data_IF_233333201433
#
_entry.id   IF_233333201433
#
_cell.length_a   1.000
_cell.length_b   1.000
_cell.length_c   1.000
_cell.angle_alpha   90.00
_cell.angle_beta   90.00
_cell.angle_gamma   90.00
#
_symmetry.space_group_name_H-M   'P 1'
#
loop_
_entity.id
_entity.type
_entity.pdbx_description
1 polymer ?
#
# COMPACT_ATOMS: atom_id res chain seq x y z
N UNK A 1 28.06 -7.08 19.13
CA UNK A 1 26.89 -7.96 19.38
C UNK A 1 28.10 -9.23 18.76
N UNK A 2 27.66 -10.99 19.12
CA UNK A 2 28.47 -11.81 19.20
C UNK A 2 28.15 -12.43 17.78
N UNK A 3 29.21 -12.61 16.51
CA UNK A 3 28.78 -13.51 15.46
C UNK A 3 27.50 -14.62 15.66
N UNK A 4 27.28 -14.97 16.64
CA UNK A 4 26.42 -16.08 16.82
C UNK A 4 25.14 -15.60 17.11
N UNK A 5 24.88 -14.42 16.57
CA UNK A 5 23.50 -13.21 16.88
C UNK A 5 22.95 -13.60 15.09
N UNK A 6 23.21 -13.84 14.13
CA UNK A 6 23.00 -13.86 12.64
C UNK A 6 22.13 -15.19 12.48
N UNK A 7 21.89 -16.05 13.27
CA UNK A 7 21.56 -17.50 12.74
C UNK A 7 20.40 -17.59 14.00
N UNK A 8 20.34 -17.05 15.13
CA UNK A 8 18.65 -16.05 16.01
C UNK A 8 17.99 -15.16 14.89
N UNK A 9 18.75 -14.43 13.94
CA UNK A 9 17.32 -13.36 13.31
C UNK A 9 16.08 -14.00 13.28
N UNK A 10 15.66 -15.61 12.75
CA UNK A 10 14.95 -15.90 12.35
C UNK A 10 14.12 -17.02 13.23
N UNK A 11 14.66 -16.75 14.66
CA UNK A 11 14.48 -18.00 15.56
C UNK A 11 12.87 -17.35 16.28
N UNK A 12 12.97 -15.94 16.46
CA UNK A 12 11.52 -15.23 16.73
C UNK A 12 10.93 -14.25 15.68
N UNK A 13 11.31 -15.48 14.73
CA UNK A 13 10.37 -14.34 13.33
C UNK A 13 8.58 -14.09 13.57
N UNK A 14 8.50 -12.66 13.82
CA UNK A 14 6.99 -12.54 14.48
C UNK A 14 5.72 -12.99 13.49
N UNK A 15 5.46 -13.73 13.60
CA UNK A 15 4.11 -13.66 13.29
C UNK A 15 3.20 -13.10 13.67
N UNK A 16 2.70 -11.94 13.77
CA UNK A 16 1.98 -11.21 14.53
C UNK A 16 0.18 -11.72 14.27
N UNK A 17 -0.40 -12.74 15.17
CA UNK A 17 -1.69 -13.02 15.25
C UNK A 17 -2.86 -11.96 16.02
N UNK A 18 -3.39 -11.38 15.01
CA UNK A 18 -3.79 -10.23 15.81
C UNK A 18 -4.78 -10.44 16.44
N UNK A 19 -5.59 -12.16 16.23
CA UNK A 19 -6.35 -12.73 16.27
C UNK A 19 -6.34 -13.09 18.43
N UNK A 20 -5.10 -13.32 18.50
CA UNK A 20 -4.48 -13.70 20.12
C UNK A 20 -4.39 -11.71 21.11
N UNK A 21 -5.41 -10.77 20.02
CA UNK A 21 -5.23 -9.80 20.94
C UNK A 21 -6.69 -9.96 21.74
N UNK A 22 -6.95 -8.58 22.56
CA UNK A 22 -8.20 -8.72 23.69
C UNK A 22 -9.23 -8.03 22.63
N UNK A 23 -9.04 -7.96 21.18
CA UNK A 23 -9.77 -6.93 20.25
C UNK A 23 -11.26 -8.57 20.13
N UNK A 24 -12.24 -7.89 20.91
CA UNK A 24 -13.47 -8.65 20.32
C UNK A 24 -14.32 -8.36 20.00
N UNK A 25 -14.90 -9.43 18.84
CA UNK A 25 -15.77 -8.74 17.81
C UNK A 25 -15.25 -9.17 16.28
N UNK A 26 -16.23 -8.50 15.18
CA UNK A 26 -15.68 -8.37 13.85
C UNK A 26 -15.93 -7.41 13.12
N UNK A 27 -15.05 -6.50 12.64
CA UNK A 27 -15.60 -5.34 11.81
C UNK A 27 -16.80 -5.40 10.49
N UNK A 28 -17.97 -4.67 10.95
CA UNK A 28 -18.73 -4.61 9.71
C UNK A 28 -18.18 -4.04 8.25
N UNK A 29 -17.60 -4.11 7.44
CA UNK A 29 -17.42 -3.43 5.92
C UNK A 29 -18.36 -3.38 5.28
N UNK A 30 -18.41 -2.19 4.34
CA UNK A 30 -18.97 -1.57 3.52
C UNK A 30 -18.06 -1.52 2.41
N UNK A 31 -17.95 -2.37 1.13
CA UNK A 31 -16.95 -2.09 0.21
C UNK A 31 -17.43 -1.61 -1.21
N UNK A 32 -16.54 -0.26 -0.89
CA UNK A 32 -16.81 0.85 -2.03
C UNK A 32 -16.00 0.50 -3.53
N UNK A 33 -16.66 0.17 -4.63
CA UNK A 33 -15.28 -0.40 -5.78
C UNK A 33 -15.13 -1.72 -5.73
N UNK A 34 -16.25 -2.56 -6.53
CA UNK A 34 -15.71 -3.96 -6.97
C UNK A 34 -15.40 -3.80 -7.97
N UNK A 35 -14.00 -3.34 -7.83
CA UNK A 35 -12.99 -3.65 -9.20
C UNK A 35 -12.46 -4.95 -9.13
N UNK A 36 -11.05 -5.28 -10.27
CA UNK A 36 -10.58 -6.31 -10.46
C UNK A 36 -9.72 -7.02 -8.80
N UNK A 37 -8.92 -5.41 -7.99
CA UNK A 37 -8.27 -6.17 -6.53
C UNK A 37 -9.45 -6.53 -5.96
N UNK A 38 -10.31 -5.50 -5.93
CA UNK A 38 -11.76 -6.04 -4.57
C UNK A 38 -12.37 -7.18 -4.94
N UNK A 39 -12.73 -7.76 -6.50
CA UNK A 39 -13.08 -9.29 -6.28
C UNK A 39 -12.33 -10.29 -6.00
N UNK A 40 -10.91 -9.64 -6.90
CA UNK A 40 -10.01 -10.96 -6.92
C UNK A 40 -9.17 -11.24 -5.11
N UNK A 41 -8.83 -10.68 -4.59
CA UNK A 41 -8.14 -10.39 -3.41
C UNK A 41 -8.49 -9.73 -1.83
N UNK A 42 -9.49 -8.18 -1.92
CA UNK A 42 -9.99 -8.24 -0.86
C UNK A 42 -11.06 -8.77 -0.56
N UNK A 43 -12.29 -9.35 -1.33
CA UNK A 43 -13.18 -9.82 -0.46
C UNK A 43 -12.87 -11.27 -0.42
N UNK A 44 -12.11 -11.95 -0.88
CA UNK A 44 -11.42 -13.35 -0.28
C UNK A 44 -10.81 -13.33 0.59
N UNK A 45 -9.89 -11.66 0.63
CA UNK A 45 -9.31 -11.86 2.07
C UNK A 45 -9.95 -11.77 3.35
N UNK A 46 -11.15 -11.01 3.15
CA UNK A 46 -12.13 -10.72 4.08
C UNK A 46 -12.98 -11.73 4.65
N UNK A 47 -13.52 -12.69 3.59
CA UNK A 47 -14.58 -13.65 4.22
C UNK A 47 -13.12 -14.83 4.84
N UNK A 48 -11.60 -14.72 4.46
CA UNK A 48 -10.99 -15.45 5.43
C UNK A 48 -10.48 -14.64 6.68
N UNK A 49 -10.56 -13.95 6.89
CA UNK A 49 -10.56 -13.22 8.22
C UNK A 49 -11.48 -13.36 9.35
N UNK A 50 -10.74 -13.49 10.76
CA UNK A 50 -11.91 -13.52 11.50
C UNK A 50 -11.99 -12.34 12.33
N UNK A 51 -11.62 -11.24 12.05
CA UNK A 51 -11.65 -10.13 12.31
C UNK A 51 -12.65 -8.81 11.64
N UNK A 52 -13.23 -9.14 10.86
CA UNK A 52 -13.69 -8.74 9.09
C UNK A 52 -14.77 -9.49 8.72
N UNK A 53 -16.29 -8.63 8.80
CA UNK A 53 -17.30 -9.46 7.76
C UNK A 53 -17.54 -8.26 6.83
N UNK A 54 -18.18 -9.09 5.43
CA UNK A 54 -18.84 -8.02 4.63
C UNK A 54 -20.03 -7.81 4.88
N UNK A 55 -20.93 -6.86 4.98
CA UNK A 55 -22.16 -6.61 4.66
C UNK A 55 -22.69 -5.80 3.98
N UNK A 56 -22.23 -4.52 3.18
CA UNK A 56 -22.58 -3.95 2.26
C UNK A 56 -21.28 -3.95 1.17
N UNK A 57 -22.08 -3.58 0.39
CA UNK A 57 -21.26 -3.73 -1.42
C UNK A 57 -21.58 -2.83 -2.27
N UNK A 58 -20.60 -1.48 -2.64
CA UNK A 58 -21.17 -0.50 -2.94
C UNK A 58 -21.03 -0.45 -4.56
N UNK A 59 -21.56 -0.29 -5.62
CA UNK A 59 -21.21 -0.33 -7.09
C UNK A 59 -22.27 0.39 -8.09
N UNK A 60 -21.59 0.70 -9.20
CA UNK A 60 -22.56 1.22 -10.30
C UNK A 60 -22.66 0.16 -11.23
N UNK A 61 -22.45 -1.03 -10.52
CA UNK A 61 -23.27 -2.31 -11.58
C UNK A 61 -24.32 -2.97 -10.61
N UNK A 62 -25.42 -2.61 -10.37
CA UNK A 62 -26.31 -3.91 -9.36
C UNK A 62 -26.18 -4.95 -9.88
N UNK A 63 -26.09 -5.77 -10.54
CA UNK A 63 -26.23 -7.20 -11.60
C UNK A 63 -24.71 -7.70 -10.72
N UNK A 64 -23.36 -7.34 -10.82
CA UNK A 64 -22.50 -7.37 -10.16
C UNK A 64 -22.11 -7.54 -8.68
N UNK A 65 -22.90 -6.50 -8.15
CA UNK A 65 -22.68 -6.39 -6.86
C UNK A 65 -23.88 -7.28 -5.95
N UNK A 66 -24.95 -7.84 -6.83
CA UNK A 66 -25.84 -8.70 -6.40
C UNK A 66 -25.45 -10.25 -6.10
N UNK A 67 -24.77 -10.75 -7.49
CA UNK A 67 -23.90 -12.13 -7.38
C UNK A 67 -22.96 -12.11 -5.95
N UNK A 68 -21.89 -10.92 -5.97
CA UNK A 68 -21.01 -10.85 -4.91
C UNK A 68 -21.66 -10.80 -4.09
N UNK A 69 -22.23 -10.15 -3.29
CA UNK A 69 -23.37 -10.46 -1.98
C UNK A 69 -23.83 -11.44 -2.10
N UNK A 70 -24.42 -12.19 -3.03
CA UNK A 70 -24.91 -13.82 -3.05
C UNK A 70 -23.31 -14.65 -2.51
N UNK A 71 -22.38 -14.63 -2.97
CA UNK A 71 -21.18 -15.32 -2.63
C UNK A 71 -20.38 -15.29 -1.49
N UNK A 72 -20.44 -14.04 -0.95
CA UNK A 72 -19.99 -13.32 -0.08
C UNK A 72 -20.64 -13.34 1.34
N UNK A 73 -21.61 -13.59 1.54
CA UNK A 73 -23.24 -13.46 2.22
C UNK A 73 -23.32 -12.36 3.28
N UNK A 74 -23.02 -11.20 1.79
CA UNK A 74 -23.63 -9.24 2.44
C UNK A 74 -24.85 -9.24 2.01
N UNK A 75 -25.23 -8.53 3.07
CA UNK A 75 -27.02 -8.45 3.47
C UNK A 75 -27.06 -7.21 2.34
N UNK A 76 -26.43 -6.15 2.26
CA UNK A 76 -26.90 -5.21 1.13
C UNK A 76 -25.49 -4.68 0.51
N UNK A 77 -26.70 -4.57 -1.08
CA UNK A 77 -26.14 -4.05 -1.89
C UNK A 77 -26.75 -2.05 -2.53
N UNK A 78 -26.05 -1.33 -2.53
CA UNK A 78 -26.06 0.25 -2.40
C UNK A 78 -25.66 0.29 -3.61
N UNK A 79 -26.15 1.61 -4.29
CA UNK A 79 -25.38 2.19 -5.51
C UNK A 79 -24.18 3.50 -4.94
N UNK A 80 -23.71 3.96 -5.50
CA UNK A 80 -22.40 5.19 -5.20
C UNK A 80 -23.26 6.33 -4.38
N UNK A 81 -24.52 6.45 -5.30
CA UNK A 81 -25.47 7.19 -4.60
C UNK A 81 -26.01 7.09 -3.34
N UNK A 82 -26.66 6.34 -3.25
CA UNK A 82 -27.17 5.62 -2.21
C UNK A 82 -26.30 5.58 -1.25
N UNK A 83 -24.90 5.41 -1.39
CA UNK A 83 -23.77 5.25 -0.44
C UNK A 83 -23.39 7.00 0.31
N UNK A 84 -23.83 7.66 -1.16
CA UNK A 84 -23.39 9.57 -0.66
C UNK A 84 -24.96 9.75 0.42
N UNK A 85 -26.17 9.12 -0.02
CA UNK A 85 -27.09 9.52 0.34
C UNK A 85 -27.27 8.79 2.27
N UNK A 86 -26.37 7.79 2.60
CA UNK A 86 -26.10 7.37 4.17
C UNK A 86 -27.40 6.45 3.68
N UNK A 87 -27.55 5.42 2.79
CA UNK A 87 -28.52 4.58 3.04
C UNK A 87 -27.67 2.93 3.85
N UNK A 88 -28.30 2.58 4.28
CA UNK A 88 -27.77 1.38 5.55
C UNK A 88 -26.60 1.47 6.01
N UNK A 89 -26.32 3.09 6.92
CA UNK A 89 -25.45 3.16 7.12
C UNK A 89 -25.20 2.41 8.94
N UNK A 90 -26.05 1.90 9.80
CA UNK A 90 -26.19 1.19 10.11
C UNK A 90 -25.68 -0.15 10.16
N UNK A 91 -25.80 -0.94 8.90
CA UNK A 91 -25.40 -1.90 8.66
C UNK A 91 -23.49 -2.15 8.76
N UNK A 92 -22.80 -1.79 8.32
CA UNK A 92 -21.65 -1.14 8.93
C UNK A 92 -21.08 -0.35 9.98
N UNK A 93 -19.46 -0.54 10.13
CA UNK A 93 -18.71 -0.10 11.16
C UNK A 93 -17.95 0.48 10.26
N UNK A 94 -16.79 0.24 9.39
CA UNK A 94 -15.84 0.53 8.85
C UNK A 94 -16.38 0.52 7.28
N UNK A 95 -15.68 1.69 5.98
CA UNK A 95 -15.76 1.37 5.17
C UNK A 95 -14.13 1.17 4.49
N UNK A 96 -14.70 0.31 3.32
CA UNK A 96 -13.10 0.04 2.55
C UNK A 96 -13.24 0.31 1.32
N UNK A 97 -12.42 1.51 0.46
CA UNK A 97 -12.62 2.09 -1.05
C UNK A 97 -11.42 1.70 -1.62
N UNK A 98 -12.01 1.29 -2.61
CA UNK A 98 -11.05 0.35 -3.58
C UNK A 98 -11.79 1.12 -5.03
N UNK A 99 -12.20 2.33 -5.02
CA UNK A 99 -12.65 3.10 -6.49
C UNK A 99 -10.68 3.24 -7.36
N UNK A 100 -10.83 3.76 -8.32
CA UNK A 100 -10.31 4.55 -8.97
C UNK A 100 -9.39 5.66 -8.12
N UNK A 101 -8.47 6.14 -8.15
CA UNK A 101 -7.62 6.97 -7.12
C UNK A 101 -8.12 8.19 -6.76
N UNK A 102 -8.53 8.90 -8.05
CA UNK A 102 -9.00 10.31 -8.23
C UNK A 102 -10.69 10.28 -7.47
N UNK A 103 -11.15 9.23 -6.64
CA UNK A 103 -12.64 8.80 -6.19
C UNK A 103 -12.52 8.40 -4.37
N UNK A 104 -11.20 8.53 -4.02
CA UNK A 104 -10.89 7.84 -3.12
C UNK A 104 -11.08 9.05 -2.16
N UNK A 105 -10.97 10.46 -2.09
CA UNK A 105 -11.50 11.32 -1.14
C UNK A 105 -12.98 12.15 -1.43
N UNK A 106 -13.52 11.92 -2.24
CA UNK A 106 -14.94 11.82 -2.22
C UNK A 106 -15.34 10.79 -1.22
N UNK A 107 -15.36 9.41 -1.19
CA UNK A 107 -15.34 8.06 -0.42
C UNK A 107 -15.14 7.95 0.94
N UNK A 108 -13.79 8.23 1.38
CA UNK A 108 -13.44 8.56 2.23
C UNK A 108 -14.17 9.81 2.91
N UNK A 109 -14.16 10.93 2.76
CA UNK A 109 -15.19 11.82 3.27
C UNK A 109 -16.66 11.71 3.91
N UNK A 110 -17.18 11.35 2.65
CA UNK A 110 -18.70 10.40 3.04
C UNK A 110 -18.72 9.69 4.06
N UNK A 111 -17.33 8.80 4.11
CA UNK A 111 -17.73 7.26 5.57
C UNK A 111 -17.54 8.48 6.41
N UNK A 112 -16.48 9.20 6.84
CA UNK A 112 -16.08 10.35 7.76
C UNK A 112 -17.38 10.82 8.70
N UNK A 113 -18.16 11.56 6.94
CA UNK A 113 -19.16 12.29 7.93
C UNK A 113 -20.42 11.49 8.21
N UNK A 114 -20.44 10.09 7.69
CA UNK A 114 -21.47 9.23 8.86
C UNK A 114 -20.68 8.62 9.27
N UNK A 115 -19.68 8.76 10.32
CA UNK A 115 -18.78 8.69 11.18
C UNK A 115 -18.48 7.07 11.52
N UNK A 116 -17.69 6.58 10.13
CA UNK A 116 -16.84 5.74 9.78
C UNK A 116 -16.03 5.15 9.58
N UNK A 117 -15.37 4.31 10.24
CA UNK A 117 -13.99 4.55 10.17
C UNK A 117 -13.30 3.76 8.61
N UNK A 118 -12.08 3.79 8.46
CA UNK A 118 -12.12 4.09 6.52
C UNK A 118 -10.74 3.34 6.08
N UNK A 119 -9.98 2.16 5.54
CA UNK A 119 -9.34 1.80 5.01
C UNK A 119 -9.57 2.22 3.47
N UNK A 120 -7.91 3.28 3.12
CA UNK A 120 -8.31 3.22 1.85
C UNK A 120 -7.00 2.72 1.00
N UNK A 121 -7.59 2.48 -0.20
CA UNK A 121 -6.44 1.82 -0.84
C UNK A 121 -5.33 3.23 -1.24
N UNK A 122 -4.51 2.37 -1.93
CA UNK A 122 -2.90 3.32 -2.01
C UNK A 122 -3.34 3.55 -3.96
N UNK A 123 -3.00 4.76 -4.17
CA UNK A 123 -2.40 5.83 -2.94
C UNK A 123 -3.09 6.20 -2.21
N UNK A 124 -3.22 7.04 -1.31
CA UNK A 124 -4.05 7.64 -0.82
C UNK A 124 -5.32 8.42 -1.48
N UNK A 125 -4.77 9.91 -2.32
CA UNK A 125 -5.13 10.43 -3.03
C UNK A 125 -4.62 10.39 -4.37
N UNK A 126 -4.85 11.34 -5.69
CA UNK A 126 -4.38 11.69 -6.74
C UNK A 126 -3.26 12.52 -6.13
N UNK A 127 -3.36 13.80 -5.39
CA UNK A 127 -2.80 15.31 -4.68
C UNK A 127 -2.17 15.10 -3.74
N UNK A 128 -1.62 16.05 -2.82
CA UNK A 128 -0.97 15.87 -1.58
C UNK A 128 -2.27 16.64 -0.89
N UNK A 129 -2.95 17.39 -1.69
CA UNK A 129 -4.06 18.48 -0.59
C UNK A 129 -5.69 17.21 -0.56
N UNK A 130 -5.75 16.71 -1.73
CA UNK A 130 -7.04 15.86 -1.37
C UNK A 130 -6.62 15.16 -0.35
N UNK A 131 -5.55 14.61 0.04
CA UNK A 131 -4.69 13.40 1.09
C UNK A 131 -5.27 14.31 2.56
N UNK A 132 -5.13 15.58 2.48
CA UNK A 132 -5.02 16.55 3.86
C UNK A 132 -6.39 16.40 4.04
N UNK A 133 -7.10 16.78 3.23
CA UNK A 133 -8.74 17.08 3.12
C UNK A 133 -9.21 15.71 4.08
N UNK A 134 -8.46 14.75 3.29
CA UNK A 134 -9.11 13.31 3.60
C UNK A 134 -8.69 12.87 5.50
N UNK A 135 -7.31 13.10 5.33
CA UNK A 135 -7.09 13.15 7.26
C UNK A 135 -7.84 14.14 7.95
N UNK A 136 -8.00 15.13 7.47
CA UNK A 136 -8.81 16.45 8.51
C UNK A 136 -10.13 15.72 8.63
N UNK A 137 -10.99 15.70 7.69
CA UNK A 137 -12.16 15.09 7.56
C UNK A 137 -12.30 13.90 8.73
N UNK A 138 -11.65 13.05 8.62
CA UNK A 138 -11.31 11.73 9.74
C UNK A 138 -10.88 11.82 11.28
N UNK A 139 -10.19 12.94 11.10
CA UNK A 139 -9.69 13.73 12.43
C UNK A 139 -11.07 14.15 13.05
N UNK A 140 -11.78 15.21 12.23
CA UNK A 140 -12.85 15.83 12.51
C UNK A 140 -13.78 14.87 12.75
N UNK A 141 -13.87 14.36 12.28
CA UNK A 141 -15.30 12.86 12.36
C UNK A 141 -14.65 12.32 13.61
N UNK A 142 -13.36 11.86 14.40
CA UNK A 142 -13.08 11.30 14.79
C UNK A 142 -13.09 9.50 14.80
N UNK A 143 -12.51 9.29 13.27
CA UNK A 143 -12.69 8.25 13.22
C UNK A 143 -11.53 7.86 12.25
N UNK A 144 -10.59 6.24 12.45
CA UNK A 144 -9.78 5.91 12.09
C UNK A 144 -9.38 6.04 10.64
N UNK A 145 -8.46 6.54 9.95
CA UNK A 145 -8.16 6.07 8.44
C UNK A 145 -7.02 5.72 8.43
N UNK A 146 -6.72 4.27 7.67
CA UNK A 146 -5.65 3.77 7.92
C UNK A 146 -5.67 3.50 5.63
N UNK A 147 -4.26 3.97 5.58
CA UNK A 147 -3.98 4.03 4.19
C UNK A 147 -3.89 2.11 3.63
N UNK A 148 -3.96 1.49 3.01
CA UNK A 148 -4.07 0.18 2.43
C UNK A 148 -2.41 -0.36 2.17
N UNK A 149 -1.49 0.19 2.51
CA UNK A 149 -0.40 -0.41 2.42
C UNK A 149 0.38 -1.93 3.32
N UNK A 150 -0.55 -2.40 2.15
CA UNK A 150 -0.41 -4.28 2.85
C UNK A 150 1.28 -4.79 3.41
N UNK A 151 2.31 -3.92 2.77
CA UNK A 151 3.29 -4.98 3.32
C UNK A 151 3.89 -3.72 4.47
N UNK A 152 3.35 -3.18 5.07
CA UNK A 152 3.53 -2.56 6.43
C UNK A 152 2.84 -3.22 7.44
N UNK A 153 2.14 -4.22 6.89
CA UNK A 153 1.54 -5.19 8.04
C UNK A 153 1.91 -6.92 7.89
N UNK A 154 2.70 -7.32 6.74
CA UNK A 154 3.52 -8.20 5.86
C UNK A 154 4.45 -8.56 6.76
N UNK A 155 5.03 -9.81 7.38
CA UNK A 155 5.69 -10.22 8.18
C UNK A 155 7.17 -10.26 8.08
N UNK A 156 7.55 -10.65 6.84
CA UNK A 156 8.73 -10.03 6.47
C UNK A 156 9.29 -8.88 6.34
N UNK A 157 8.65 -8.23 6.01
CA UNK A 157 8.91 -6.30 5.96
C UNK A 157 8.94 -6.26 7.22
N UNK A 158 8.22 -6.40 8.13
CA UNK A 158 8.40 -5.98 9.45
C UNK A 158 9.21 -6.77 10.11
N UNK A 159 9.72 -7.98 10.05
CA UNK A 159 10.99 -8.45 10.65
C UNK A 159 12.15 -7.94 9.88
N UNK A 160 12.51 -7.45 8.40
CA UNK A 160 13.85 -6.39 8.22
C UNK A 160 13.69 -5.40 9.17
N UNK A 161 12.71 -4.62 8.89
CA UNK A 161 12.47 -3.06 9.90
C UNK A 161 12.86 -3.71 11.05
N UNK A 162 12.52 -4.59 12.01
CA UNK A 162 13.20 -4.71 13.36
C UNK A 162 14.58 -5.37 13.11
N UNK A 163 14.93 -6.33 12.52
CA UNK A 163 16.55 -6.31 12.08
C UNK A 163 17.57 -4.84 11.64
N UNK A 164 16.76 -3.91 10.84
CA UNK A 164 17.87 -2.93 11.12
C UNK A 164 17.35 -1.92 12.47
N UNK A 165 16.32 -1.67 13.31
CA UNK A 165 16.27 -0.89 14.29
C UNK A 165 16.62 -1.71 15.55
N UNK A 166 17.08 -3.05 15.35
CA UNK A 166 18.22 -3.81 16.45
C UNK A 166 19.58 -3.71 15.62
N UNK A 167 19.76 -2.94 14.53
CA UNK A 167 21.30 -2.69 14.11
C UNK A 167 21.79 -3.86 13.87
N UNK A 168 21.66 -5.16 13.19
CA UNK A 168 21.94 -6.22 13.15
C UNK A 168 22.56 -6.33 11.94
N UNK A 169 22.03 -5.33 10.77
CA UNK A 169 23.27 -4.50 9.09
C UNK A 169 24.15 -3.55 9.90
N UNK A 170 24.14 -3.03 11.05
CA UNK A 170 24.65 -2.25 11.13
C UNK A 170 24.06 -0.76 10.80
N UNK A 171 24.79 0.53 10.70
CA UNK A 171 23.67 1.98 10.59
C UNK A 171 23.38 1.58 9.00
N UNK A 172 22.12 1.60 8.69
CA UNK A 172 21.68 1.96 7.59
C UNK A 172 22.76 2.61 6.67
N UNK A 173 22.99 2.35 4.96
CA UNK A 173 23.58 3.34 4.46
C UNK A 173 22.84 3.51 3.06
N UNK A 174 21.71 2.58 2.57
CA UNK A 174 21.27 2.62 1.33
C UNK A 174 20.17 1.72 1.23
N UNK A 175 18.84 1.92 0.85
CA UNK A 175 17.84 1.18 0.56
C UNK A 175 17.78 1.15 -1.15
N UNK A 176 17.24 -0.24 -1.64
CA UNK A 176 17.10 -0.32 -3.05
C UNK A 176 15.71 -1.04 -3.31
N UNK A 177 14.72 -0.59 -4.38
CA UNK A 177 13.53 -1.21 -4.13
C UNK A 177 13.15 -1.31 -5.26
N UNK A 178 12.74 -2.56 -6.58
CA UNK A 178 12.39 -2.34 -7.73
C UNK A 178 10.99 -3.42 -7.77
N UNK A 179 9.92 -2.72 -8.64
CA UNK A 179 9.12 -3.54 -8.85
C UNK A 179 8.72 -3.25 -10.11
N UNK A 180 8.14 -3.82 -10.63
CA UNK A 180 8.55 -3.86 -12.28
C UNK A 180 8.15 -4.85 -13.01
N UNK A 181 7.15 -5.22 -13.65
CA UNK A 181 5.99 -6.49 -14.86
C UNK A 181 6.06 -5.95 -16.10
N UNK A 182 5.86 -6.13 -16.81
CA UNK A 182 4.79 -6.59 -18.48
C UNK A 182 3.37 -6.38 -17.65
N UNK A 183 2.90 -5.33 -17.52
CA UNK A 183 1.38 -5.56 -17.33
C UNK A 183 0.20 -5.82 -18.53
N UNK A 184 -0.06 -7.55 -18.78
CA UNK A 184 -0.58 -6.78 -19.43
C UNK A 184 -1.83 -6.32 -20.21
N UNK A 185 -2.54 -5.85 -19.20
CA UNK A 185 -3.73 -4.58 -19.16
C UNK A 185 -3.27 -3.29 -19.28
N UNK A 186 -1.83 -3.20 -19.72
CA UNK A 186 -1.83 -1.75 -20.71
C UNK A 186 -2.54 -1.80 -22.31
N UNK A 187 -2.82 -3.16 -22.01
CA UNK A 187 -3.89 -3.24 -23.47
C UNK A 187 -4.65 -1.85 -23.76
N UNK A 188 -4.74 -1.00 -25.15
CA UNK A 188 -5.14 0.36 -25.41
C UNK A 188 -7.18 0.18 -25.18
N UNK A 189 -7.50 -0.52 -24.56
CA UNK A 189 -9.00 -0.43 -24.10
C UNK A 189 -9.02 0.97 -23.35
N UNK A 190 -10.27 1.93 -24.25
CA UNK A 190 -10.77 3.09 -23.38
C UNK A 190 -11.67 2.87 -21.93
N UNK A 191 -11.58 1.72 -21.67
CA UNK A 191 -11.88 1.62 -20.20
C UNK A 191 -10.46 1.55 -18.87
N UNK A 192 -9.86 1.58 -19.15
CA UNK A 192 -8.48 1.56 -18.30
C UNK A 192 -8.10 2.74 -17.68
N UNK A 193 -8.67 2.82 -16.77
CA UNK A 193 -8.58 4.59 -16.15
C UNK A 193 -7.15 4.88 -15.54
N UNK A 194 -5.97 3.61 -15.39
CA UNK A 194 -5.06 3.34 -14.82
C UNK A 194 -4.31 4.19 -15.97
N UNK A 195 -4.20 4.62 -17.16
CA UNK A 195 -3.61 5.27 -18.26
C UNK A 195 -4.53 6.38 -18.37
N UNK A 196 -5.41 7.14 -17.71
CA UNK A 196 -5.79 8.39 -17.76
C UNK A 196 -5.32 9.06 -16.60
N UNK A 197 -4.35 9.87 -16.30
CA UNK A 197 -3.66 10.88 -16.01
C UNK A 197 -4.53 11.64 -14.76
N UNK A 198 -5.50 12.26 -15.13
CA UNK A 198 -6.39 12.28 -14.23
C UNK A 198 -7.51 11.97 -13.66
N UNK A 199 -7.58 10.56 -13.67
CA UNK A 199 -7.93 9.64 -12.76
C UNK A 199 -7.07 8.61 -11.85
N UNK A 200 -5.91 8.65 -12.62
CA UNK A 200 -5.10 7.64 -11.44
C UNK A 200 -3.85 8.46 -10.75
N UNK A 201 -3.92 9.96 -11.13
CA UNK A 201 -2.81 10.44 -10.35
C UNK A 201 -1.29 10.15 -11.02
N UNK A 202 -1.10 9.22 -12.19
CA UNK A 202 0.02 8.99 -12.61
C UNK A 202 0.36 7.48 -13.00
N UNK A 203 1.30 7.20 -13.48
CA UNK A 203 1.60 5.80 -14.45
C UNK A 203 2.20 4.38 -13.07
N UNK A 204 3.65 4.73 -13.82
CA UNK A 204 4.42 3.26 -12.91
C UNK A 204 4.69 3.40 -11.70
N UNK A 205 5.09 4.94 -11.53
CA UNK A 205 5.27 5.59 -10.34
C UNK A 205 4.30 5.56 -9.16
N UNK A 206 3.21 5.99 -9.39
CA UNK A 206 1.84 5.67 -8.92
C UNK A 206 1.32 4.47 -8.45
N UNK A 207 1.35 3.85 -9.09
CA UNK A 207 0.66 2.45 -8.88
C UNK A 207 1.69 1.66 -8.56
N UNK A 208 2.85 1.46 -8.75
CA UNK A 208 4.28 0.39 -8.07
C UNK A 208 5.10 0.94 -7.65
N UNK A 209 5.60 2.33 -8.18
CA UNK A 209 6.87 2.55 -7.14
C UNK A 209 6.50 3.02 -5.86
N UNK A 210 5.30 3.44 -5.67
CA UNK A 210 5.22 3.95 -4.44
C UNK A 210 5.31 2.78 -3.17
N UNK A 211 5.40 1.60 -3.96
CA UNK A 211 5.90 0.50 -2.74
C UNK A 211 6.98 0.69 -2.45
N UNK A 212 8.24 0.36 -3.70
CA UNK A 212 9.63 0.32 -2.76
C UNK A 212 9.97 2.13 -2.22
N UNK A 213 9.18 3.13 -2.34
CA UNK A 213 8.73 4.44 -1.41
C UNK A 213 8.30 4.23 0.00
N UNK A 214 7.25 3.55 -0.08
CA UNK A 214 6.37 2.89 1.10
C UNK A 214 7.47 2.42 1.77
N UNK A 215 7.66 1.14 1.43
CA UNK A 215 8.23 0.67 2.03
C UNK A 215 9.82 0.85 2.94
N UNK A 216 10.30 1.58 2.06
CA UNK A 216 11.93 1.96 2.50
C UNK A 216 11.38 3.28 3.34
N UNK A 217 10.70 4.33 3.51
CA UNK A 217 10.31 5.15 4.89
C UNK A 217 9.80 4.14 5.88
N UNK A 218 9.07 3.39 5.62
CA UNK A 218 8.42 2.61 6.94
C UNK A 218 10.05 1.04 7.69
N UNK A 219 10.65 0.95 6.50
CA UNK A 219 12.22 0.15 7.18
C UNK A 219 13.09 1.52 8.03
N UNK A 220 12.99 2.76 7.20
CA UNK A 220 13.81 3.46 7.86
C UNK A 220 13.18 4.22 9.57
N UNK A 221 11.97 4.40 9.25
CA UNK A 221 11.48 5.10 10.19
C UNK A 221 11.33 6.47 10.02
N UNK A 222 11.54 7.37 8.59
CA UNK A 222 12.05 8.29 8.35
C UNK A 222 11.13 8.88 7.06
N UNK A 223 11.06 10.25 6.65
CA UNK A 223 11.01 10.59 5.54
C UNK A 223 11.92 11.22 4.51
N UNK A 224 11.96 10.82 3.26
CA UNK A 224 12.53 11.37 2.62
C UNK A 224 12.70 13.57 2.81
N UNK A 225 13.95 13.54 2.62
CA UNK A 225 13.72 15.09 2.44
C UNK A 225 14.30 15.67 1.22
N UNK A 226 14.61 14.72 -0.19
CA UNK A 226 14.94 15.03 -1.93
C UNK A 226 15.00 14.20 -2.24
N UNK A 227 14.10 14.72 -3.42
CA UNK A 227 14.10 13.49 -4.50
C UNK A 227 14.90 13.87 -5.92
N UNK A 228 15.27 12.80 -6.57
CA UNK A 228 15.98 13.09 -8.12
C UNK A 228 15.20 12.29 -8.70
N UNK A 229 14.64 11.94 -10.18
CA UNK A 229 14.06 11.57 -10.50
C UNK A 229 14.08 11.53 -12.48
N UNK A 230 13.51 10.43 -12.92
CA UNK A 230 13.27 10.20 -14.65
C UNK A 230 12.13 9.65 -14.91
N UNK A 231 11.56 10.06 -15.69
CA UNK A 231 10.38 9.03 -15.82
C UNK A 231 10.31 8.74 -18.01
N UNK A 232 9.77 7.75 -17.78
CA UNK A 232 9.49 7.59 -19.65
C UNK A 232 7.92 7.31 -19.96
N UNK A 233 7.34 8.13 -20.75
CA UNK A 233 6.20 7.86 -20.94
C UNK A 233 6.16 6.66 -21.97
N UNK A 234 4.95 5.68 -22.04
CA UNK A 234 4.73 5.18 -23.47
C UNK A 234 4.13 5.79 -24.68
N UNK A 235 5.09 5.85 -25.72
CA UNK A 235 4.46 6.64 -27.15
C UNK A 235 4.14 5.23 -28.05
N UNK A 236 3.67 4.50 -27.36
CA UNK A 236 3.60 2.78 -28.42
C UNK A 236 1.83 3.00 -28.52
N UNK A 237 1.00 3.66 -28.46
CA UNK A 237 -0.45 3.60 -28.14
C UNK A 237 -1.24 4.94 -28.63
N UNK A 238 -2.37 4.52 -29.58
CA UNK A 238 -3.09 5.57 -30.16
C UNK A 238 -4.04 6.22 -29.03
N UNK A 239 -3.38 6.81 -28.36
CA UNK A 239 -3.79 8.07 -26.69
C UNK A 239 -3.33 9.44 -27.22
N UNK A 240 -4.09 10.56 -27.00
CA UNK A 240 -4.24 11.55 -27.31
C UNK A 240 -2.64 12.20 -26.48
N UNK A 241 -1.93 12.91 -27.05
CA UNK A 241 -0.98 13.63 -26.15
C UNK A 241 -1.12 13.84 -24.89
N UNK A 242 -1.99 14.11 -24.19
CA UNK A 242 -2.43 14.69 -23.13
C UNK A 242 -2.86 13.70 -22.25
N UNK A 243 -2.97 12.45 -22.06
CA UNK A 243 -3.61 11.42 -21.04
C UNK A 243 -2.61 10.83 -21.02
N UNK A 244 -1.46 11.26 -21.38
CA UNK A 244 -0.41 9.68 -20.88
C UNK A 244 0.31 9.61 -19.77
N UNK A 245 -0.15 8.37 -18.86
CA UNK A 245 1.13 8.36 -17.63
C UNK A 245 2.04 7.72 -18.22
N UNK A 246 3.45 8.04 -17.43
CA UNK A 246 4.63 6.90 -17.68
C UNK A 246 4.67 5.45 -17.86
N UNK A 247 5.41 4.83 -18.28
CA UNK A 247 5.37 3.19 -18.28
C UNK A 247 6.79 2.98 -17.07
N UNK A 248 7.24 4.43 -16.92
CA UNK A 248 8.59 3.77 -15.98
C UNK A 248 9.31 5.16 -15.26
N UNK A 249 9.42 4.98 -14.30
CA UNK A 249 9.97 5.98 -13.06
C UNK A 249 11.44 5.20 -12.54
N UNK A 250 12.30 5.97 -12.87
CA UNK A 250 13.62 5.37 -11.59
C UNK A 250 14.01 6.64 -10.93
N UNK A 251 13.61 6.43 -9.64
CA UNK A 251 14.00 7.54 -8.60
C UNK A 251 15.26 7.65 -7.34
N UNK A 252 15.77 8.71 -7.03
CA UNK A 252 17.05 8.14 -6.02
C UNK A 252 16.10 9.21 -4.70
N UNK A 253 16.25 8.51 -3.85
CA UNK A 253 15.25 9.96 -2.50
C UNK A 253 16.56 10.21 -1.46
N UNK A 254 17.02 11.16 -0.72
CA UNK A 254 17.57 11.64 0.25
C UNK A 254 16.81 11.45 1.40
N UNK A 255 17.31 10.59 2.62
CA UNK A 255 17.01 10.91 3.87
C UNK A 255 17.80 11.33 4.72
N UNK A 256 17.49 11.47 5.59
CA UNK A 256 18.12 12.29 7.30
C UNK A 256 19.37 11.10 7.05
N UNK A 257 20.36 11.79 7.89
CA UNK A 257 21.37 10.98 8.15
C UNK A 257 22.33 10.60 7.04
N UNK A 258 22.00 11.30 6.25
CA UNK A 258 23.09 10.88 4.60
C UNK A 258 22.66 8.95 4.20
N UNK A 259 20.96 8.52 4.71
CA UNK A 259 20.66 7.75 4.55
C UNK A 259 20.15 8.21 2.75
N UNK A 260 20.51 7.15 1.71
CA UNK A 260 19.61 7.49 0.59
C UNK A 260 18.78 6.13 0.00
N UNK A 261 17.61 6.34 -0.68
CA UNK A 261 17.31 5.16 -1.57
C UNK A 261 17.29 5.10 -3.07
N UNK A 262 17.14 4.03 -3.38
CA UNK A 262 16.83 3.94 -4.78
C UNK A 262 15.52 3.23 -5.34
N UNK A 263 14.82 3.37 -6.35
CA UNK A 263 13.37 2.82 -6.58
C UNK A 263 13.44 2.70 -8.27
N UNK A 264 12.79 2.04 -8.75
CA UNK A 264 13.07 1.34 -10.22
C UNK A 264 11.13 0.81 -10.00
N UNK A 265 10.52 1.12 -10.95
CA UNK A 265 8.82 1.24 -11.69
C UNK A 265 8.94 0.97 -12.82
N UNK A 266 7.91 -0.43 -13.61
CA UNK A 266 7.76 -0.30 -14.93
C UNK A 266 6.63 -1.04 -15.00
N UNK A 267 5.93 -0.66 -15.95
CA UNK A 267 5.24 -1.71 -16.62
C UNK A 267 5.23 -2.57 -17.96
N UNK A 268 6.21 -1.85 -18.13
CA UNK A 268 7.30 -2.75 -19.62
C UNK A 268 8.62 -3.09 -19.92
N UNK A 269 8.69 -3.81 -18.74
CA UNK A 269 9.83 -4.36 -18.46
C UNK A 269 9.64 -6.14 -18.40
N UNK A 270 11.13 -6.78 -18.80
CA UNK A 270 10.71 -8.11 -17.91
C UNK A 270 10.75 -7.92 -16.07
N UNK A 271 9.79 -8.72 -15.80
CA UNK A 271 9.82 -8.82 -14.19
C UNK A 271 10.85 -8.74 -13.62
N UNK A 272 10.46 -7.61 -12.23
CA UNK A 272 12.12 -8.09 -11.08
C UNK A 272 11.16 -7.02 -9.89
N UNK A 273 11.13 -7.43 -8.91
CA UNK A 273 10.85 -7.51 -7.56
C UNK A 273 11.56 -8.25 -6.71
N UNK A 274 12.16 -6.84 -6.04
CA UNK A 274 12.85 -7.19 -4.67
C UNK A 274 13.40 -5.98 -3.92
N UNK A 275 13.94 -5.86 -2.86
CA UNK A 275 14.01 -4.99 -2.20
C UNK A 275 15.22 -5.25 -0.83
N UNK A 276 16.31 -4.32 -0.90
CA UNK A 276 17.75 -4.67 -0.15
C UNK A 276 17.93 -3.60 0.75
N UNK A 277 18.44 -3.79 1.68
CA UNK A 277 18.94 -2.72 2.24
C UNK A 277 20.49 -2.97 2.50
N UNK A 278 21.02 -1.93 2.55
CA UNK A 278 22.90 -1.91 2.85
C UNK A 278 23.12 -1.03 4.33
N UNK A 279 23.74 -1.76 4.91
CA UNK A 279 23.91 -1.32 6.33
C UNK A 279 25.59 -1.37 6.44
N UNK A 280 26.02 -0.49 7.29
CA UNK A 280 27.82 -0.27 7.61
C UNK A 280 28.48 -2.27 7.67
N UNK A 281 27.65 -2.75 8.56
CA UNK A 281 28.08 -4.41 9.04
C UNK A 281 27.58 -5.33 8.35
N UNK A 282 26.55 -4.91 7.12
CA UNK A 282 25.50 -5.87 6.53
C UNK A 282 24.67 -5.50 5.81
N UNK A 283 24.00 -6.74 5.27
CA UNK A 283 22.36 -6.40 4.34
C UNK A 283 21.54 -7.29 4.68
N UNK A 284 20.17 -6.51 4.17
CA UNK A 284 19.22 -7.49 4.13
C UNK A 284 18.45 -7.77 3.44
N UNK A 285 18.03 -8.53 2.67
CA UNK A 285 17.51 -8.86 1.35
C UNK A 285 16.01 -9.95 1.22
N UNK A 286 14.89 -9.08 0.55
CA UNK A 286 13.64 -9.74 0.48
C UNK A 286 13.29 -9.76 -0.94
N UNK A 287 13.09 -10.84 -1.46
CA UNK A 287 13.36 -11.54 -2.69
C UNK A 287 11.38 -11.82 -2.81
N UNK A 288 11.08 -10.65 -4.13
CA UNK A 288 9.52 -10.78 -4.35
C UNK A 288 9.07 -10.47 -3.52
N UNK A 289 9.01 -8.87 -2.55
CA UNK A 289 8.64 -8.74 -1.41
C UNK A 289 6.72 -8.22 -1.97
N UNK A 290 6.75 -7.45 -3.38
CA UNK A 290 5.54 -6.59 -3.90
C UNK A 290 4.78 -7.81 -4.59
N UNK A 291 4.64 -8.44 -4.51
CA UNK A 291 4.01 -9.83 -5.78
C UNK A 291 2.69 -10.56 -5.38
N UNK A 292 2.37 -10.13 -4.39
CA UNK A 292 0.91 -10.76 -3.75
C UNK A 292 1.60 -12.59 -3.07
N UNK A 293 0.68 -13.37 -3.11
CA UNK A 293 0.66 -14.92 -2.54
C UNK A 293 1.90 -15.45 -2.79
N UNK A 294 3.08 -15.01 -3.40
CA UNK A 294 4.64 -15.11 -3.48
C UNK A 294 4.94 -15.97 -2.11
N UNK A 295 5.70 -16.96 -1.57
CA UNK A 295 6.57 -17.27 -0.71
C UNK A 295 7.85 -16.24 -0.67
N UNK A 296 7.90 -15.11 0.49
CA UNK A 296 9.29 -14.15 0.10
C UNK A 296 10.38 -15.04 0.42
N UNK A 297 11.42 -14.88 0.29
CA UNK A 297 12.61 -15.02 1.08
C UNK A 297 13.29 -13.89 1.61
N UNK A 298 13.42 -14.30 2.77
CA UNK A 298 14.44 -13.06 3.30
C UNK A 298 16.06 -13.49 3.82
N UNK A 299 16.72 -12.54 3.06
CA UNK A 299 18.23 -13.14 3.41
C UNK A 299 19.10 -11.90 4.36
N UNK A 300 19.69 -12.37 5.26
CA UNK A 300 20.66 -11.34 6.42
C UNK A 300 22.24 -12.12 6.02
N UNK A 301 23.30 -10.66 5.42
CA UNK A 301 24.39 -11.51 5.91
C UNK A 301 25.27 -10.05 6.72
N UNK A 302 26.17 -10.78 7.46
CA UNK A 302 26.66 -9.78 7.96
C UNK A 302 28.33 -10.67 8.23
N UNK A 303 29.54 -9.89 8.11
CA UNK A 303 30.59 -10.43 7.50
C UNK A 303 30.82 -11.80 6.50
N UNK A 304 31.19 -12.63 7.60
CA UNK A 304 31.19 -13.98 6.41
C UNK A 304 30.21 -14.97 6.83
N UNK A 305 29.25 -14.68 7.71
CA UNK A 305 27.73 -15.29 7.53
C UNK A 305 26.47 -14.50 6.96
N UNK A 306 25.81 -15.81 6.62
CA UNK A 306 24.46 -15.52 6.30
C UNK A 306 23.56 -16.22 6.17
N UNK A 307 22.72 -16.08 6.61
CA UNK A 307 21.03 -16.73 6.84
C UNK A 307 20.33 -16.51 5.81
N UNK A 308 18.86 -17.14 5.79
CA UNK A 308 18.03 -17.04 5.24
C UNK A 308 16.50 -17.59 5.34
N UNK A 309 15.13 -17.33 5.07
CA UNK A 309 13.98 -17.32 6.01
C UNK A 309 13.17 -17.46 4.84
N UNK A 310 12.19 -18.54 4.35
CA UNK A 310 11.94 -18.68 3.48
C UNK A 310 10.34 -19.50 4.04
N UNK A 311 9.57 -18.70 4.54
CA UNK A 311 8.50 -19.26 5.49
C UNK A 311 7.07 -19.32 4.36
N UNK A 312 6.09 -19.91 5.13
CA UNK A 312 5.15 -20.22 4.53
C UNK A 312 3.97 -19.09 3.77
N UNK A 313 3.89 -19.39 2.89
CA UNK A 313 3.40 -17.87 2.10
C UNK A 313 2.15 -17.52 2.96
N UNK A 314 2.06 -16.29 3.10
CA UNK A 314 0.98 -15.64 4.04
C UNK A 314 0.43 -14.07 3.18
N UNK A 315 -1.08 -14.38 3.47
CA UNK A 315 -1.98 -13.26 2.26
C UNK A 315 -1.59 -11.93 3.15
N UNK A 316 -1.33 -11.25 2.33
CA UNK A 316 -0.65 -10.40 3.13
C UNK A 316 -1.71 -8.89 3.28
N UNK A 317 -3.19 -9.54 2.22
CA UNK A 317 -4.04 -8.15 2.57
C UNK A 317 -5.12 -8.74 3.59
N UNK A 318 -5.03 -10.50 4.29
CA UNK A 318 -6.07 -10.34 5.24
C UNK A 318 -5.43 -9.94 6.31
N UNK A 319 -3.50 -9.92 6.24
CA UNK A 319 -2.92 -9.16 7.07
C UNK A 319 -3.44 -7.83 7.14
N UNK A 320 -3.54 -7.24 6.44
CA UNK A 320 -3.92 -5.68 6.72
C UNK A 320 -5.58 -5.28 6.86
N UNK A 321 -6.19 -6.33 6.71
CA UNK A 321 -7.37 -6.23 7.17
C UNK A 321 -7.91 -6.57 8.31
N UNK A 322 -6.84 -7.45 9.42
CA UNK A 322 -7.47 -7.70 10.39
C UNK A 322 -6.29 -7.21 11.35
N UNK A 323 -4.87 -6.39 10.35
CA UNK A 323 -4.29 -5.08 11.34
C UNK A 323 -5.61 -3.74 11.46
N UNK A 324 -6.28 -3.78 10.50
CA UNK A 324 -6.95 -2.59 10.26
C UNK A 324 -8.10 -2.76 11.38
N UNK A 325 -8.99 -3.68 11.65
CA UNK A 325 -9.81 -4.43 12.61
C UNK A 325 -9.51 -4.20 13.80
N UNK A 326 -8.16 -4.74 13.97
CA UNK A 326 -7.61 -4.88 15.24
C UNK A 326 -7.68 -3.21 16.01
N UNK A 327 -6.92 -2.45 15.00
CA UNK A 327 -6.85 -1.33 15.17
C UNK A 327 -8.52 -0.21 15.75
N UNK A 328 -9.43 -0.31 15.23
CA UNK A 328 -10.76 0.11 15.09
C UNK A 328 -11.45 -0.87 16.36
N UNK A 329 -11.00 -1.88 16.64
CA UNK A 329 -11.56 -2.51 17.71
C UNK A 329 -11.16 -2.02 18.98
N UNK A 330 -9.84 -1.82 19.13
CA UNK A 330 -8.93 -1.04 20.32
C UNK A 330 -8.86 -0.02 20.22
N UNK A 331 -9.13 0.58 19.44
CA UNK A 331 -8.25 2.33 19.30
C UNK A 331 -7.21 2.63 19.62
N UNK A 332 -6.41 1.55 18.94
CA UNK A 332 -4.91 1.70 18.52
C UNK A 332 -4.61 2.46 17.31
N UNK A 333 -4.17 3.26 16.88
CA UNK A 333 -3.78 4.07 15.81
C UNK A 333 -3.18 3.30 15.01
N UNK A 334 -3.41 3.27 13.55
CA UNK A 334 -2.61 1.95 12.88
C UNK A 334 -1.25 2.89 12.16
N UNK A 335 -0.34 2.37 11.83
CA UNK A 335 1.13 2.95 11.95
C UNK A 335 1.07 3.41 10.00
N UNK A 336 0.02 2.64 9.38
CA UNK A 336 0.24 3.28 7.81
C UNK A 336 -1.51 4.33 7.74
N UNK A 337 -1.69 5.16 8.60
CA UNK A 337 -2.34 6.11 8.73
C UNK A 337 -2.52 7.40 7.54
N UNK A 338 -3.74 7.74 7.81
CA UNK A 338 -3.84 8.85 6.85
C UNK A 338 -2.77 10.04 6.43
N UNK A 339 -1.96 10.75 7.38
CA UNK A 339 -0.68 11.09 7.59
C UNK A 339 0.47 10.33 6.82
N UNK A 340 0.55 9.08 6.94
CA UNK A 340 1.56 7.91 6.41
C UNK A 340 1.60 8.37 4.90
N UNK A 341 0.25 8.15 4.26
CA UNK A 341 -0.60 8.32 2.88
C UNK A 341 0.01 9.75 1.94
N UNK A 342 -0.03 10.68 2.77
CA UNK A 342 0.13 12.66 2.88
C UNK A 342 1.90 12.44 2.47
N UNK A 343 2.57 11.76 3.35
CA UNK A 343 4.31 11.69 3.54
C UNK A 343 4.36 11.17 1.74
N UNK A 344 3.58 10.03 1.72
CA UNK A 344 4.18 9.12 0.51
C UNK A 344 3.79 10.09 -0.64
N UNK A 345 2.81 10.77 -1.01
CA UNK A 345 2.30 11.76 -2.03
C UNK A 345 3.18 12.77 -2.08
N UNK A 346 3.87 13.15 -0.75
CA UNK A 346 5.00 14.59 -0.92
C UNK A 346 5.86 14.15 -1.89
N UNK A 347 6.45 12.78 -1.49
CA UNK A 347 7.60 12.48 -2.12
C UNK A 347 7.54 12.09 -3.83
N UNK A 348 6.06 11.69 -3.52
CA UNK A 348 6.09 11.36 -4.90
C UNK A 348 5.32 12.62 -5.84
N UNK A 349 5.05 13.78 -5.60
CA UNK A 349 5.07 15.08 -6.39
C UNK A 349 6.19 15.57 -6.70
N UNK A 350 7.44 15.42 -5.53
CA UNK A 350 8.82 15.97 -5.21
C UNK A 350 9.41 15.38 -6.61
N UNK A 351 8.99 13.76 -6.77
CA UNK A 351 9.50 12.70 -7.93
C UNK A 351 9.39 12.87 -9.17
N UNK A 352 8.28 13.46 -9.67
CA UNK A 352 7.35 14.28 -10.59
C UNK A 352 8.43 15.65 -11.38
N UNK A 353 8.00 16.46 -9.79
CA UNK A 353 8.54 17.92 -10.16
C UNK A 353 10.21 17.53 -10.62
N UNK A 354 11.08 16.59 -10.03
CA UNK A 354 12.49 16.47 -9.87
C UNK A 354 12.21 15.98 -11.90
N UNK A 355 11.49 15.37 -12.48
CA UNK A 355 11.93 14.32 -13.42
C UNK A 355 11.24 15.36 -14.29
N UNK A 356 10.68 16.14 -14.29
CA UNK A 356 10.06 17.56 -15.14
C UNK A 356 11.09 18.71 -15.63
N UNK A 357 11.69 18.82 -14.10
CA UNK A 357 12.79 19.87 -14.07
C UNK A 357 14.14 19.43 -14.12
N UNK A 358 14.44 17.83 -14.42
CA UNK A 358 15.91 17.59 -14.17
C UNK A 358 16.58 17.71 -13.36
N UNK A 359 16.35 18.59 -12.26
CA UNK A 359 17.42 18.77 -10.91
C UNK A 359 16.78 17.94 -9.96
N UNK A 360 17.12 17.95 -8.45
CA UNK A 360 16.96 16.85 -7.46
C UNK A 360 16.02 18.45 -6.59
N UNK A 361 14.82 17.94 -6.24
CA UNK A 361 13.79 18.64 -5.19
C UNK A 361 14.00 18.11 -4.11
N UNK A 362 13.42 19.07 -3.21
CA UNK A 362 13.08 19.07 -1.65
C UNK A 362 11.41 18.16 -1.51
N UNK A 363 11.49 17.61 -0.71
CA UNK A 363 10.51 16.86 -0.26
C UNK A 363 9.41 17.53 0.75
#
# INVERSE_FOLDING_TARGET
MDETSIESCFVEFPTRDWRDSDAAGAVRLAVVGLGRFARNRALPAIADSSLCEVTTLVSGSPEKAKRLATEYDADHVVTYEGFRDGRVTEAYDAVYVATPNAYHAQYTEVAAAQGKHVLCEKPLATSVAEAEEMVAACEDAGVTLMTAYRLQTEPAVRRVRELVVEGVIGDPRHVSGWFAYRNPDQSPSADNWRRDSSVAGGGAMIDLGVYPLNTARFILGADPVGAYATTVVDTSGAAGDHDRVEARATFQLAFPDGVDATGFASFDTYSDNRLQVLGSEGRALIVSPFGGTVTQEVVVERGEARTSYAGSPVDEVVEEFEYFAYCVLTGTEPEPDGRDGVADLRAVEAIYESAERGERVEV
#
